data_IF_330862026348
#
_entry.id   IF_330862026348
#
_cell.length_a   1.000
_cell.length_b   1.000
_cell.length_c   1.000
_cell.angle_alpha   90.00
_cell.angle_beta   90.00
_cell.angle_gamma   90.00
#
_symmetry.space_group_name_H-M   'P 1'
#
loop_
_entity.id
_entity.type
_entity.pdbx_description
1 polymer ?
#
# COMPACT_ATOMS: atom_id res chain seq x y z
N UNK A 1 14.56 -18.13 13.38
CA UNK A 1 13.67 -18.41 12.46
C UNK A 1 12.62 -17.01 12.49
N UNK A 2 12.41 -17.14 11.36
CA UNK A 2 11.25 -16.03 10.89
C UNK A 2 9.87 -15.74 12.00
N UNK A 3 9.44 -14.62 12.49
CA UNK A 3 8.41 -14.58 12.84
C UNK A 3 6.91 -14.75 12.47
N UNK A 4 5.94 -16.01 12.87
CA UNK A 4 5.25 -15.90 11.99
C UNK A 4 3.71 -15.38 12.47
N UNK A 5 2.98 -15.34 11.34
CA UNK A 5 1.80 -14.38 11.41
C UNK A 5 1.04 -14.76 9.86
N UNK A 6 -0.23 -14.45 9.90
CA UNK A 6 -1.15 -14.55 8.67
C UNK A 6 -0.78 -13.50 8.01
N UNK A 7 -1.07 -12.33 8.64
CA UNK A 7 -0.91 -10.62 8.13
C UNK A 7 0.15 -9.90 8.13
N UNK A 8 0.97 -9.43 7.51
CA UNK A 8 2.11 -8.20 8.25
C UNK A 8 1.36 -7.22 7.28
N UNK A 9 1.16 -6.22 8.08
CA UNK A 9 0.71 -5.09 8.55
C UNK A 9 1.58 -4.02 8.39
N UNK A 10 2.21 -3.57 7.53
CA UNK A 10 3.21 -2.39 7.77
C UNK A 10 2.56 -0.64 7.55
N UNK A 11 2.54 0.42 8.08
CA UNK A 11 2.89 1.38 7.61
C UNK A 11 3.96 2.45 8.20
N UNK A 12 3.49 2.97 6.65
CA UNK A 12 4.89 4.18 6.52
C UNK A 12 4.77 5.46 7.16
N UNK A 13 5.75 5.79 7.47
CA UNK A 13 5.94 7.04 8.40
C UNK A 13 6.63 7.74 8.20
N UNK A 14 5.71 8.88 7.36
CA UNK A 14 6.83 9.93 6.74
C UNK A 14 7.22 11.17 7.87
N UNK A 15 8.18 12.20 7.31
CA UNK A 15 8.35 13.70 7.94
C UNK A 15 7.02 14.82 8.14
N UNK A 16 5.79 14.26 7.47
CA UNK A 16 4.96 15.15 7.79
C UNK A 16 3.44 13.99 8.24
N UNK A 17 3.66 13.25 8.91
CA UNK A 17 2.54 12.16 10.07
C UNK A 17 2.62 12.91 11.00
N UNK A 18 1.44 13.28 12.05
CA UNK A 18 1.18 13.60 12.66
C UNK A 18 0.72 12.29 13.52
N UNK A 19 1.32 12.21 14.81
CA UNK A 19 1.47 11.16 16.08
C UNK A 19 0.40 10.30 16.38
N UNK A 20 -0.61 11.32 16.52
CA UNK A 20 -2.51 11.14 16.87
C UNK A 20 -3.36 10.75 15.77
N UNK A 21 -2.75 10.85 14.37
CA UNK A 21 -3.00 9.88 13.15
C UNK A 21 -2.22 8.72 13.30
N UNK A 22 -1.21 8.80 13.53
CA UNK A 22 -0.58 7.29 13.14
C UNK A 22 -1.25 6.43 14.49
N UNK A 23 -1.52 7.11 15.85
CA UNK A 23 -2.10 6.31 16.94
C UNK A 23 -3.51 5.62 16.32
N UNK A 24 -4.10 6.52 15.71
CA UNK A 24 -5.37 6.01 15.39
C UNK A 24 -5.91 4.91 14.33
N UNK A 25 -4.41 5.22 13.53
CA UNK A 25 -3.96 4.23 12.31
C UNK A 25 -4.11 3.20 12.84
N UNK A 26 -3.32 3.09 13.51
CA UNK A 26 -2.20 1.71 14.21
C UNK A 26 -3.55 0.84 14.95
N UNK A 27 -4.56 1.61 16.00
CA UNK A 27 -5.42 1.28 16.85
C UNK A 27 -6.50 0.44 16.07
N UNK A 28 -7.05 1.39 15.07
CA UNK A 28 -8.04 0.88 13.67
C UNK A 28 -7.58 -0.84 13.30
N UNK A 29 -6.44 -1.16 13.18
CA UNK A 29 -5.87 -2.07 12.68
C UNK A 29 -5.76 -3.09 13.90
N UNK A 30 -5.38 -2.84 15.13
CA UNK A 30 -5.46 -3.84 16.04
C UNK A 30 -6.65 -4.24 16.27
N UNK A 31 -7.99 -3.04 16.17
CA UNK A 31 -9.36 -3.41 16.16
C UNK A 31 -10.30 -4.49 15.43
N UNK A 32 -9.24 -4.16 14.09
CA UNK A 32 -10.35 -4.85 12.99
C UNK A 32 -9.58 -6.10 11.92
N UNK A 33 -8.37 -6.02 12.09
CA UNK A 33 -8.07 -6.95 11.55
C UNK A 33 -7.84 -8.57 12.46
N UNK A 34 -8.67 -9.46 11.57
CA UNK A 34 -9.07 -10.62 11.62
C UNK A 34 -8.05 -12.01 11.85
N UNK A 35 -7.10 -11.50 11.14
CA UNK A 35 -5.91 -13.00 11.20
C UNK A 35 -5.31 -12.52 12.29
N UNK A 36 -4.27 -13.60 12.39
CA UNK A 36 -3.38 -13.72 13.31
C UNK A 36 -2.20 -12.64 12.48
N UNK A 37 -1.61 -11.37 12.80
CA UNK A 37 -1.31 -10.39 12.44
C UNK A 37 -0.53 -9.87 13.28
N UNK A 38 0.88 -9.23 12.24
CA UNK A 38 1.91 -8.24 12.94
C UNK A 38 2.37 -7.33 12.76
N UNK A 39 2.57 -6.35 13.33
CA UNK A 39 2.45 -4.36 12.98
C UNK A 39 3.81 -4.20 12.86
N UNK A 40 4.11 -3.60 11.68
CA UNK A 40 5.75 -3.06 11.44
C UNK A 40 5.27 -1.86 10.86
N UNK A 41 6.11 -0.84 11.63
CA UNK A 41 6.05 1.06 11.50
C UNK A 41 7.23 0.84 10.56
N UNK A 42 7.32 1.61 9.63
CA UNK A 42 8.57 1.63 8.70
C UNK A 42 9.13 3.13 9.05
N UNK A 43 10.07 3.82 9.97
CA UNK A 43 9.84 4.82 10.05
C UNK A 43 10.59 5.75 9.50
N UNK A 44 10.49 6.94 8.54
CA UNK A 44 11.32 7.52 7.89
C UNK A 44 11.31 9.40 8.98
N UNK A 45 10.20 9.34 9.46
CA UNK A 45 10.39 10.81 10.43
C UNK A 45 11.50 11.03 11.09
N UNK A 46 11.55 12.38 10.93
CA UNK A 46 13.06 13.43 11.90
C UNK A 46 12.97 13.09 12.80
N UNK A 47 11.34 12.96 13.66
CA UNK A 47 11.24 13.19 15.40
C UNK A 47 11.18 11.55 15.85
N UNK A 48 11.32 10.34 14.96
CA UNK A 48 11.34 9.41 15.95
C UNK A 48 9.99 8.56 16.01
N UNK A 49 8.90 8.62 15.20
CA UNK A 49 7.54 8.65 15.35
C UNK A 49 7.19 7.13 15.86
N UNK A 50 8.32 6.06 15.00
CA UNK A 50 8.02 4.88 15.25
C UNK A 50 8.62 4.26 16.87
N UNK A 51 9.86 5.03 17.66
CA UNK A 51 9.76 4.74 18.62
C UNK A 51 8.55 5.03 19.83
N UNK A 52 8.19 6.30 19.42
CA UNK A 52 6.95 6.65 20.54
C UNK A 52 6.17 5.99 20.35
N UNK A 53 5.54 5.60 19.35
CA UNK A 53 4.67 4.61 19.06
C UNK A 53 4.51 3.20 19.55
N UNK A 54 6.19 2.60 19.63
CA UNK A 54 6.29 1.61 20.15
C UNK A 54 6.03 1.69 21.75
N UNK A 55 6.07 3.12 22.57
CA UNK A 55 6.45 2.97 23.91
C UNK A 55 4.64 2.89 24.14
N UNK A 56 3.49 3.79 22.91
CA UNK A 56 2.62 3.70 23.21
C UNK A 56 1.63 2.21 23.05
N UNK A 57 2.46 1.32 22.25
CA UNK A 57 1.88 0.23 21.65
C UNK A 57 3.11 -1.03 21.45
N UNK A 58 3.59 -1.46 22.61
CA UNK A 58 4.66 -2.18 22.82
C UNK A 58 4.71 -3.70 21.72
N UNK A 59 4.05 -4.23 21.18
CA UNK A 59 3.76 -5.05 20.40
C UNK A 59 4.06 -4.83 19.03
N UNK A 60 4.43 -3.50 18.47
CA UNK A 60 5.02 -2.91 16.91
C UNK A 60 6.02 -3.82 16.89
N UNK A 61 6.46 -3.81 16.00
CA UNK A 61 7.55 -4.07 15.17
C UNK A 61 7.91 -2.76 14.44
N UNK A 62 9.17 -1.89 14.54
CA UNK A 62 9.81 -0.26 13.63
C UNK A 62 11.11 -0.87 13.13
N UNK A 63 10.86 -0.96 11.91
CA UNK A 63 12.05 -0.86 10.71
C UNK A 63 12.09 0.78 10.68
N UNK A 64 13.50 1.24 11.35
CA UNK A 64 13.97 2.77 10.83
C UNK A 64 14.85 2.51 9.33
N UNK A 65 14.29 3.15 8.20
CA UNK A 65 14.57 3.49 7.07
C UNK A 65 15.77 4.77 7.04
N UNK A 66 15.39 5.53 7.99
CA UNK A 66 16.31 6.74 7.70
C UNK A 66 17.80 6.67 7.76
N UNK A 67 18.15 7.33 6.54
CA UNK A 67 19.95 7.70 6.49
C UNK A 67 19.93 8.73 6.86
N UNK A 68 21.19 9.06 7.29
CA UNK A 68 21.42 10.33 7.87
C UNK A 68 21.70 11.28 5.99
N UNK A 69 20.79 12.63 6.18
CA UNK A 69 21.24 13.17 5.30
C UNK A 69 20.19 12.73 3.78
N UNK A 70 19.37 12.03 3.66
CA UNK A 70 18.24 11.13 3.26
C UNK A 70 17.48 12.83 2.92
N UNK A 71 17.32 12.95 1.84
CA UNK A 71 16.52 14.53 1.05
C UNK A 71 15.18 13.71 1.03
N UNK A 72 14.32 15.25 1.15
CA UNK A 72 13.11 14.81 0.49
C UNK A 72 12.54 14.27 -0.65
N UNK A 73 13.89 14.23 -1.60
CA UNK A 73 12.98 13.42 -2.93
C UNK A 73 13.22 12.03 -2.41
N UNK A 74 13.82 11.39 -1.68
CA UNK A 74 13.27 10.10 -1.41
C UNK A 74 11.96 9.81 -0.42
N UNK A 75 10.78 10.79 -1.20
CA UNK A 75 9.70 10.58 0.19
C UNK A 75 8.42 10.63 -0.94
N UNK A 76 8.28 10.74 -2.00
CA UNK A 76 8.01 11.08 -3.32
C UNK A 76 8.14 9.95 -4.27
N UNK A 77 7.64 9.30 -5.50
CA UNK A 77 7.58 9.50 -7.09
C UNK A 77 8.52 7.59 -6.46
N UNK A 78 9.74 7.84 -6.96
CA UNK A 78 10.59 6.82 -7.14
C UNK A 78 11.40 6.76 -6.08
N UNK A 79 11.60 7.33 -5.41
CA UNK A 79 12.35 7.66 -4.18
C UNK A 79 11.85 6.26 -3.21
N UNK A 80 10.36 7.20 -2.71
CA UNK A 80 8.99 6.23 -2.00
C UNK A 80 9.17 4.52 -2.65
N UNK A 81 8.97 4.59 -3.98
CA UNK A 81 9.35 3.10 -4.50
C UNK A 81 10.76 2.33 -3.61
N UNK A 82 11.87 3.00 -3.90
CA UNK A 82 13.24 2.35 -3.29
C UNK A 82 12.69 1.88 -1.69
N UNK A 83 12.33 3.07 -0.86
CA UNK A 83 12.16 2.54 0.60
C UNK A 83 10.99 1.14 0.67
N UNK A 84 10.12 1.86 -0.35
CA UNK A 84 9.05 0.15 -0.06
C UNK A 84 8.97 -0.93 -0.56
N UNK A 85 10.29 -0.94 -1.41
CA UNK A 85 11.15 -2.25 -1.64
C UNK A 85 11.96 -2.80 -0.67
N UNK A 86 12.90 -1.57 -0.37
CA UNK A 86 13.79 -2.49 0.74
C UNK A 86 12.41 -2.77 1.90
N UNK A 87 11.64 -2.56 2.60
CA UNK A 87 10.77 -2.52 3.52
C UNK A 87 9.84 -4.61 2.95
N UNK A 88 9.86 -4.84 1.63
CA UNK A 88 9.32 -5.71 1.17
C UNK A 88 10.23 -6.68 1.18
N UNK A 89 11.65 -6.38 1.12
CA UNK A 89 12.72 -7.15 1.17
C UNK A 89 13.24 -7.65 2.75
N UNK A 90 12.82 -6.21 3.70
CA UNK A 90 12.82 -6.61 5.09
C UNK A 90 11.92 -7.73 5.76
N UNK A 91 10.27 -7.22 5.50
CA UNK A 91 9.63 -8.17 5.71
C UNK A 91 9.77 -9.90 5.45
N UNK A 92 10.37 -10.18 3.90
CA UNK A 92 10.42 -11.45 3.25
C UNK A 92 11.40 -12.31 4.39
N UNK A 93 12.48 -11.52 4.47
CA UNK A 93 13.49 -12.25 5.04
C UNK A 93 13.33 -11.97 6.81
N UNK A 94 12.13 -11.37 7.19
CA UNK A 94 12.21 -11.47 8.86
C UNK A 94 11.35 -12.60 9.24
N UNK A 95 10.11 -11.94 8.63
CA UNK A 95 8.53 -12.60 9.15
C UNK A 95 8.32 -13.54 7.99
N UNK A 96 7.32 -14.75 8.42
CA UNK A 96 6.87 -15.71 7.53
C UNK A 96 5.53 -14.97 8.30
N UNK A 97 4.57 -14.88 6.92
CA UNK A 97 3.22 -14.69 6.31
C UNK A 97 2.61 -15.28 5.20
N UNK A 98 1.78 -15.04 4.81
CA UNK A 98 0.51 -15.35 3.85
C UNK A 98 0.48 -13.81 2.62
N UNK A 99 0.10 -13.05 3.42
CA UNK A 99 -0.28 -11.91 3.09
C UNK A 99 0.47 -10.15 3.63
N UNK A 100 0.98 -9.58 2.81
CA UNK A 100 1.71 -8.18 3.18
C UNK A 100 0.77 -6.89 3.14
N UNK A 101 0.20 -6.35 3.66
CA UNK A 101 -0.74 -5.25 3.65
C UNK A 101 0.03 -4.03 3.96
N UNK A 102 0.02 -2.74 2.92
CA UNK A 102 0.14 -2.01 3.78
C UNK A 102 -0.89 -0.59 3.39
N UNK A 103 -0.80 -0.15 4.51
CA UNK A 103 -2.05 0.95 5.07
C UNK A 103 -1.08 2.42 5.71
N UNK A 104 -1.26 3.22 4.51
CA UNK A 104 -1.00 4.31 4.69
C UNK A 104 -1.34 5.15 6.41
N UNK A 105 -0.89 6.71 7.39
CA UNK A 105 -1.30 7.41 8.17
C UNK A 105 -2.16 7.57 7.96
N UNK A 106 -3.13 7.98 6.70
CA UNK A 106 -4.44 8.41 6.06
C UNK A 106 -5.17 7.68 5.72
N UNK A 107 -5.09 6.71 6.29
CA UNK A 107 -5.57 5.50 6.16
C UNK A 107 -6.59 4.44 7.79
N UNK A 108 -7.32 4.00 7.75
CA UNK A 108 -8.07 3.55 8.31
C UNK A 108 -8.82 1.88 8.17
N UNK A 109 -8.59 1.05 9.06
CA UNK A 109 -9.56 -0.14 9.19
C UNK A 109 -10.62 0.47 9.89
N UNK A 110 -12.12 -0.10 9.06
CA UNK A 110 -13.28 0.55 9.83
C UNK A 110 -14.01 -0.60 9.97
N UNK A 111 -14.16 -1.98 9.24
CA UNK A 111 -14.43 -3.19 9.46
C UNK A 111 -13.48 -4.44 9.11
N UNK A 112 -14.12 -5.39 10.06
CA UNK A 112 -13.33 -6.63 9.56
C UNK A 112 -13.02 -7.17 8.17
N UNK A 113 -12.45 -8.53 8.16
CA UNK A 113 -12.18 -9.77 6.95
C UNK A 113 -11.36 -8.70 6.01
N UNK A 114 -10.70 -7.79 5.70
CA UNK A 114 -9.74 -7.12 4.55
C UNK A 114 -8.90 -8.23 4.15
N UNK A 115 -7.92 -8.89 5.54
CA UNK A 115 -6.62 -9.33 5.64
C UNK A 115 -7.09 -10.71 5.48
N UNK A 116 -8.12 -11.33 5.88
CA UNK A 116 -8.42 -12.90 5.68
C UNK A 116 -8.84 -13.09 4.49
N UNK A 117 -9.77 -11.84 3.92
CA UNK A 117 -10.22 -12.24 2.66
C UNK A 117 -9.25 -12.06 1.43
N UNK A 118 -8.33 -10.93 1.69
CA UNK A 118 -7.06 -11.25 0.43
C UNK A 118 -6.79 -12.29 0.75
N UNK A 119 -6.09 -13.44 1.65
CA UNK A 119 -5.48 -14.52 1.86
C UNK A 119 -6.25 -15.31 1.11
N UNK A 120 -7.20 -15.33 1.20
CA UNK A 120 -8.72 -16.79 0.62
C UNK A 120 -8.30 -16.38 -1.12
N UNK A 121 -8.48 -15.26 -1.59
CA UNK A 121 -8.39 -14.63 -3.28
C UNK A 121 -6.82 -15.30 -3.74
N UNK A 122 -6.20 -14.71 -3.13
CA UNK A 122 -4.47 -15.21 -3.21
C UNK A 122 -4.04 -16.35 -3.13
N UNK A 123 -4.75 -17.41 -2.30
CA UNK A 123 -5.11 -18.42 -1.63
C UNK A 123 -5.34 -19.31 -3.15
N UNK A 124 -6.53 -19.10 -3.52
CA UNK A 124 -7.65 -19.58 -4.76
C UNK A 124 -7.24 -19.25 -5.70
N UNK A 125 -6.23 -18.30 -6.24
CA UNK A 125 -5.38 -17.83 -7.41
C UNK A 125 -3.97 -17.55 -7.17
N UNK A 126 -3.06 -18.25 -7.30
CA UNK A 126 -1.36 -18.26 -7.13
C UNK A 126 -0.88 -17.21 -7.95
N UNK A 127 -1.66 -16.35 -9.56
CA UNK A 127 -1.24 -15.68 -10.21
C UNK A 127 -1.31 -14.45 -9.58
N UNK A 128 -2.57 -14.38 -8.53
CA UNK A 128 -2.51 -13.07 -8.00
C UNK A 128 -1.30 -12.63 -7.17
N UNK A 129 -0.58 -11.75 -7.80
CA UNK A 129 0.36 -11.17 -6.56
C UNK A 129 0.01 -10.09 -6.27
N UNK A 130 -0.19 -9.57 -6.49
CA UNK A 130 -0.95 -8.11 -5.84
C UNK A 130 -2.44 -7.28 -6.00
N UNK A 131 -3.47 -7.08 -4.94
CA UNK A 131 -4.76 -6.87 -4.84
C UNK A 131 -4.80 -5.25 -4.44
N UNK A 132 -5.90 -4.96 -4.29
CA UNK A 132 -6.32 -3.36 -4.35
C UNK A 132 -7.47 -2.50 -4.92
N UNK A 133 -7.28 -1.06 -4.86
CA UNK A 133 -8.26 -0.39 -5.89
C UNK A 133 -7.24 -0.31 -7.42
N UNK A 134 -7.29 -1.43 -8.35
CA UNK A 134 -6.84 -1.54 -9.39
C UNK A 134 -7.75 -0.90 -10.88
N UNK A 135 -8.48 -1.74 -11.58
CA UNK A 135 -9.64 -1.17 -12.29
C UNK A 135 -10.50 -0.94 -12.51
N UNK A 136 -11.19 -1.02 -10.95
CA UNK A 136 -12.43 0.05 -10.75
C UNK A 136 -12.31 0.03 -8.71
N UNK A 137 -12.71 1.39 -8.93
CA UNK A 137 -13.21 1.60 -7.58
C UNK A 137 -14.49 1.70 -6.75
N UNK A 138 -14.43 1.78 -5.56
CA UNK A 138 -15.11 1.14 -4.57
C UNK A 138 -16.57 1.89 -5.30
N UNK A 139 -16.68 3.04 -5.68
CA UNK A 139 -17.85 3.39 -6.38
C UNK A 139 -18.33 3.05 -7.84
N UNK A 140 -17.84 2.28 -8.41
CA UNK A 140 -18.09 1.73 -9.12
C UNK A 140 -17.23 2.25 -10.71
N UNK A 141 -16.57 3.50 -10.59
CA UNK A 141 -15.47 4.31 -11.55
C UNK A 141 -14.78 3.26 -12.23
N UNK A 142 -14.78 3.02 -13.42
CA UNK A 142 -13.47 2.80 -14.24
C UNK A 142 -12.33 3.34 -14.22
N UNK A 143 -11.03 2.64 -13.29
CA UNK A 143 -9.69 3.13 -13.29
C UNK A 143 -9.02 3.25 -14.69
N UNK A 144 -9.84 2.31 -15.20
CA UNK A 144 -8.69 1.52 -16.78
C UNK A 144 -8.98 2.96 -17.86
N UNK A 145 -9.60 3.67 -17.74
CA UNK A 145 -9.81 5.10 -18.48
C UNK A 145 -8.78 6.13 -18.48
N UNK A 146 -8.39 5.88 -17.08
CA UNK A 146 -6.66 6.98 -16.60
C UNK A 146 -5.65 6.08 -17.09
N UNK A 147 -5.48 5.19 -17.59
CA UNK A 147 -4.60 4.00 -17.99
C UNK A 147 -3.24 4.49 -18.92
N UNK A 148 -4.11 5.38 -20.33
CA UNK A 148 -3.13 5.86 -21.39
C UNK A 148 -2.60 7.06 -20.73
N UNK A 149 -3.20 8.05 -19.42
CA UNK A 149 -2.63 9.03 -19.06
C UNK A 149 -1.34 8.94 -18.23
N UNK A 150 -1.41 7.64 -17.34
CA UNK A 150 -0.37 7.07 -16.69
C UNK A 150 0.42 6.59 -17.64
N UNK A 151 0.28 5.95 -18.58
CA UNK A 151 1.09 5.37 -19.60
C UNK A 151 2.33 6.03 -20.39
N UNK A 152 1.87 7.25 -20.49
CA UNK A 152 2.29 8.51 -21.12
C UNK A 152 3.45 8.51 -20.15
N UNK A 153 3.40 8.49 -18.42
CA UNK A 153 4.11 9.11 -18.00
C UNK A 153 5.58 7.79 -18.06
N UNK A 154 4.59 6.97 -17.92
CA UNK A 154 5.34 5.43 -17.70
C UNK A 154 6.36 5.21 -19.28
N UNK A 155 6.03 5.88 -20.37
CA UNK A 155 7.01 6.22 -22.00
C UNK A 155 8.33 7.24 -21.26
N UNK A 156 7.57 8.08 -20.71
CA UNK A 156 8.94 9.34 -20.47
C UNK A 156 9.76 8.96 -19.81
N UNK A 157 9.41 8.27 -18.82
CA UNK A 157 10.44 7.52 -17.96
C UNK A 157 11.47 6.44 -18.88
N UNK A 158 10.55 5.55 -19.28
CA UNK A 158 11.83 4.68 -20.81
C UNK A 158 12.33 5.31 -21.78
N UNK A 159 11.77 6.80 -21.86
CA UNK A 159 12.65 7.67 -22.98
C UNK A 159 13.36 8.66 -22.07
N UNK A 160 14.00 8.79 -20.85
CA UNK A 160 14.22 9.50 -19.85
C UNK A 160 15.72 9.96 -20.68
N UNK A 161 15.91 11.40 -20.56
CA UNK A 161 17.32 12.05 -20.73
C UNK A 161 18.36 10.93 -19.87
N UNK A 162 17.44 10.68 -18.46
CA UNK A 162 18.73 10.04 -17.92
C UNK A 162 19.14 8.56 -17.98
N UNK A 163 20.09 8.21 -18.96
CA UNK A 163 20.54 6.98 -19.68
C UNK A 163 20.51 5.95 -18.59
N UNK A 164 20.62 5.97 -17.43
CA UNK A 164 20.91 5.14 -16.68
C UNK A 164 19.39 4.77 -15.66
N UNK A 165 18.35 5.43 -15.73
CA UNK A 165 17.23 4.99 -15.51
C UNK A 165 16.56 4.43 -16.31
N UNK A 166 16.76 5.29 -17.91
CA UNK A 166 16.23 4.77 -18.93
C UNK A 166 16.49 3.45 -19.41
N UNK A 167 18.10 2.92 -19.19
CA UNK A 167 18.14 1.38 -19.25
C UNK A 167 17.25 0.52 -18.65
N UNK A 168 17.08 1.11 -17.26
CA UNK A 168 16.63 0.22 -16.02
C UNK A 168 15.24 0.06 -16.68
N UNK A 169 14.44 0.94 -16.71
CA UNK A 169 12.84 1.40 -17.14
C UNK A 169 12.71 0.58 -18.52
N UNK A 170 13.44 0.32 -19.76
CA UNK A 170 13.55 -0.12 -20.80
C UNK A 170 13.59 -2.26 -20.36
N UNK A 171 14.40 -2.33 -20.01
CA UNK A 171 14.33 -3.57 -18.89
C UNK A 171 13.19 -4.55 -18.67
N UNK A 172 13.02 -3.39 -17.66
CA UNK A 172 11.51 -3.85 -16.54
C UNK A 172 10.35 -4.19 -17.36
N UNK A 173 10.24 -2.82 -17.87
CA UNK A 173 8.98 -3.02 -19.22
C UNK A 173 9.06 -4.28 -20.25
N UNK A 174 10.23 -4.41 -20.77
CA UNK A 174 10.24 -5.68 -22.18
C UNK A 174 9.69 -6.76 -21.19
N UNK A 175 10.59 -7.00 -19.68
CA UNK A 175 9.58 -8.29 -19.22
C UNK A 175 8.43 -8.20 -18.89
N UNK A 176 7.86 -6.97 -18.23
CA UNK A 176 6.28 -6.57 -17.94
C UNK A 176 5.40 -6.84 -19.17
N UNK A 177 5.95 -6.15 -20.00
CA UNK A 177 5.30 -6.24 -21.60
C UNK A 177 4.92 -7.80 -21.57
N UNK A 178 5.96 -8.63 -21.91
CA UNK A 178 6.33 -10.20 -22.36
C UNK A 178 4.92 -10.71 -21.44
N UNK A 179 4.91 -10.49 -20.08
CA UNK A 179 3.83 -11.05 -18.98
C UNK A 179 2.81 -9.88 -19.44
N UNK A 180 2.10 -9.13 -20.08
CA UNK A 180 1.06 -8.91 -20.53
C UNK A 180 0.52 -7.76 -19.68
N UNK A 181 1.79 -6.90 -19.20
CA UNK A 181 1.82 -5.40 -18.97
C UNK A 181 0.44 -4.68 -20.07
N UNK A 182 -0.26 -3.81 -19.21
CA UNK A 182 -1.17 -3.23 -19.95
C UNK A 182 -0.37 -1.16 -19.41
N UNK A 183 0.42 -0.28 -20.51
CA UNK A 183 0.93 0.61 -20.52
C UNK A 183 0.30 1.78 -19.38
N UNK A 184 0.43 2.04 -18.12
CA UNK A 184 -0.39 2.37 -17.05
C UNK A 184 -1.34 1.95 -16.16
N UNK A 185 -1.58 0.65 -16.00
CA UNK A 185 -2.55 -0.40 -15.15
C UNK A 185 -1.37 -0.23 -14.05
N UNK A 186 -1.98 0.02 -12.86
CA UNK A 186 -1.58 0.10 -11.78
C UNK A 186 -2.73 -0.12 -10.52
N UNK A 187 -2.29 -0.73 -9.06
CA UNK A 187 -2.57 -0.76 -8.26
C UNK A 187 -2.35 0.69 -7.20
N UNK A 188 -3.91 1.63 -6.72
CA UNK A 188 -3.34 1.98 -5.46
C UNK A 188 -2.26 1.78 -4.69
N UNK A 189 -1.26 2.38 -4.07
CA UNK A 189 -0.68 2.10 -2.59
C UNK A 189 -1.53 1.74 -2.00
N UNK A 190 -1.97 2.69 -1.21
CA UNK A 190 -2.45 2.29 -0.03
C UNK A 190 -3.68 1.39 -0.05
N UNK A 191 -4.14 0.66 0.97
CA UNK A 191 -4.77 -0.66 1.26
C UNK A 191 -4.43 -1.68 -0.24
N UNK A 192 -2.80 -1.34 -0.55
CA UNK A 192 -2.51 -2.52 -1.66
C UNK A 192 -2.00 -3.60 -0.43
N UNK A 193 -2.29 -4.77 -1.46
CA UNK A 193 -1.68 -6.74 -0.65
C UNK A 193 -1.14 -7.19 -1.41
N UNK A 194 0.11 -7.78 -0.91
CA UNK A 194 1.25 -8.46 -1.59
C UNK A 194 0.57 -9.98 -1.30
N UNK A 195 0.88 -11.13 -2.28
CA UNK A 195 0.70 -12.52 -1.45
C UNK A 195 2.38 -12.35 -1.19
N UNK A 196 2.41 -13.67 -0.53
CA UNK A 196 3.69 -14.04 -0.01
C UNK A 196 4.73 -14.27 -1.00
N UNK A 197 3.78 -15.20 -1.71
CA UNK A 197 4.68 -15.45 -3.81
C UNK A 197 5.29 -14.30 -4.35
N UNK A 198 4.06 -13.33 -4.00
CA UNK A 198 5.16 -12.43 -5.09
C UNK A 198 6.00 -11.07 -4.16
N UNK A 199 6.04 -10.86 -3.04
CA UNK A 199 7.24 -10.84 -2.05
C UNK A 199 8.26 -11.54 -2.81
N UNK A 200 8.16 -12.76 -2.45
CA UNK A 200 9.43 -13.31 -2.56
C UNK A 200 9.80 -13.28 -4.19
N UNK A 201 9.11 -13.03 -4.87
CA UNK A 201 9.81 -12.91 -6.19
C UNK A 201 10.09 -11.89 -6.81
N UNK A 202 9.65 -10.81 -6.32
CA UNK A 202 9.99 -9.50 -6.24
C UNK A 202 11.60 -9.50 -5.75
N UNK A 203 11.51 -9.83 -4.23
CA UNK A 203 12.89 -9.56 -3.47
C UNK A 203 14.05 -10.22 -4.35
N UNK A 204 13.48 -11.52 -4.90
CA UNK A 204 14.87 -12.10 -6.04
C UNK A 204 14.91 -11.39 -7.24
N UNK A 205 13.85 -11.14 -7.62
CA UNK A 205 14.24 -10.15 -8.94
C UNK A 205 15.07 -9.00 -8.46
N UNK A 206 16.19 -8.89 -9.80
CA UNK A 206 17.85 -8.09 -9.52
C UNK A 206 17.82 -6.65 -9.74
N UNK A 207 16.35 -5.50 -9.89
CA UNK A 207 16.42 -4.31 -10.70
C UNK A 207 15.26 -4.21 -8.98
N UNK A 208 14.79 -4.81 -8.49
CA UNK A 208 13.46 -4.46 -7.33
C UNK A 208 14.24 -3.96 -6.42
N UNK A 209 13.75 -2.01 -6.19
CA UNK A 209 14.18 -1.96 -5.00
C UNK A 209 15.93 -1.15 -5.50
N UNK A 210 16.46 -1.26 -7.13
CA UNK A 210 17.52 -0.69 -7.75
C UNK A 210 17.41 0.77 -7.46
N UNK A 211 18.55 1.58 -6.82
CA UNK A 211 18.73 3.00 -6.80
C UNK A 211 17.99 3.45 -7.69
N UNK A 212 18.54 3.68 -9.25
CA UNK A 212 18.28 4.26 -10.29
C UNK A 212 16.79 4.74 -10.31
N UNK A 213 16.00 3.69 -10.03
CA UNK A 213 14.55 4.30 -10.18
C UNK A 213 14.27 5.09 -8.83
N UNK A 214 15.02 5.37 -8.26
CA UNK A 214 14.78 6.83 -7.30
C UNK A 214 14.19 8.53 -8.14
N UNK A 215 15.51 8.22 -9.12
CA UNK A 215 14.89 9.53 -10.70
C UNK A 215 13.53 8.94 -11.13
N UNK A 216 13.11 8.24 -11.08
CA UNK A 216 11.51 8.37 -12.09
C UNK A 216 11.22 8.98 -11.29
N UNK A 217 10.24 9.50 -12.35
CA UNK A 217 8.11 10.59 -11.83
C UNK A 217 7.52 9.60 -12.30
N UNK A 218 7.62 8.63 -11.68
CA UNK A 218 6.66 7.70 -11.51
C UNK A 218 6.48 7.36 -10.18
N UNK A 219 5.09 7.57 -9.13
CA UNK A 219 4.89 6.90 -8.10
C UNK A 219 5.00 5.18 -8.17
N UNK A 220 5.27 5.17 -6.19
CA UNK A 220 5.49 3.36 -6.50
C UNK A 220 4.54 2.73 -6.71
N UNK A 221 3.39 3.22 -6.46
CA UNK A 221 2.16 1.92 -6.64
C UNK A 221 2.34 1.83 -8.27
N UNK A 222 2.82 2.78 -8.81
CA UNK A 222 2.69 2.56 -10.57
C UNK A 222 3.92 1.49 -10.85
N UNK A 223 5.57 2.09 -10.35
CA UNK A 223 6.56 0.91 -10.17
C UNK A 223 6.08 -0.61 -10.02
N UNK A 224 5.58 -0.66 -8.64
CA UNK A 224 5.06 -1.65 -7.74
C UNK A 224 4.33 -2.92 -9.27
N UNK A 225 3.30 -1.80 -9.32
CA UNK A 225 2.29 -3.08 -10.77
C UNK A 225 3.24 -2.94 -12.16
N UNK A 226 4.38 -2.50 -12.36
CA UNK A 226 4.94 -3.28 -13.80
C UNK A 226 5.81 -4.43 -12.55
N UNK A 227 6.79 -3.94 -12.08
CA UNK A 227 7.11 -5.23 -11.41
C UNK A 227 6.74 -6.47 -11.26
N UNK A 228 5.25 -6.02 -10.55
CA UNK A 228 4.37 -7.41 -10.25
C UNK A 228 4.53 -8.27 -11.99
N UNK A 229 3.98 -7.50 -12.60
CA UNK A 229 4.14 -7.76 -14.35
C UNK A 229 5.35 -8.89 -14.58
N UNK A 230 6.38 -7.76 -14.63
CA UNK A 230 7.72 -8.50 -14.48
C UNK A 230 8.12 -9.97 -14.08
N UNK A 231 7.41 -10.29 -12.52
CA UNK A 231 7.65 -11.52 -12.59
C UNK A 231 6.32 -12.45 -12.49
N UNK A 232 6.08 -11.68 -13.84
CA UNK A 232 5.00 -12.81 -14.04
C UNK A 232 3.72 -13.20 -13.28
N UNK A 233 3.23 -12.37 -12.32
CA UNK A 233 2.32 -12.01 -11.81
C UNK A 233 1.47 -11.14 -12.08
N UNK A 234 0.17 -11.09 -11.47
CA UNK A 234 -1.04 -10.24 -11.95
C UNK A 234 -1.86 -9.63 -10.70
N UNK A 235 -2.07 -8.19 -10.96
CA UNK A 235 -2.97 -7.56 -10.27
C UNK A 235 -4.48 -7.80 -10.32
N UNK A 236 -5.23 -7.84 -9.07
CA UNK A 236 -6.41 -7.84 -8.93
C UNK A 236 -7.20 -6.84 -8.22
N UNK A 237 -8.44 -6.64 -8.62
CA UNK A 237 -9.26 -5.44 -8.26
C UNK A 237 -9.85 -6.10 -6.23
N UNK A 238 -9.69 -5.15 -5.44
CA UNK A 238 -9.90 -5.36 -4.01
C UNK A 238 -11.35 -4.52 -3.83
N UNK A 239 -11.65 -3.34 -4.47
CA UNK A 239 -12.03 -2.17 -4.02
C UNK A 239 -13.99 -2.29 -4.47
N UNK A 240 -14.16 -2.82 -5.65
CA UNK A 240 -15.60 -2.48 -6.51
C UNK A 240 -16.28 -3.59 -5.32
N UNK A 241 -17.84 -3.63 -5.64
CA UNK A 241 -18.34 -4.07 -5.37
C UNK A 241 -18.72 -4.21 -3.51
N UNK A 242 -18.88 -5.61 -3.25
CA UNK A 242 -18.98 -6.23 -1.84
C UNK A 242 -17.13 -6.17 -1.20
N UNK A 243 -16.22 -6.15 -2.30
CA UNK A 243 -15.11 -5.95 -1.69
C UNK A 243 -14.53 -5.10 -0.51
N UNK A 244 -13.60 -5.59 -0.21
CA UNK A 244 -13.45 -4.87 1.19
C UNK A 244 -12.46 -2.98 1.13
N UNK A 245 -12.37 -2.85 -0.02
CA UNK A 245 -11.57 -1.32 0.03
C UNK A 245 -12.43 -0.38 -0.91
N UNK A 246 -12.17 0.42 0.55
CA UNK A 246 -12.78 2.28 0.14
C UNK A 246 -11.69 3.19 -0.01
N UNK A 247 -10.80 2.92 -1.52
CA UNK A 247 -9.30 3.71 -1.34
C UNK A 247 -9.74 4.60 -2.36
N UNK A 248 -8.83 5.60 -2.46
CA UNK A 248 -8.82 6.66 -3.56
C UNK A 248 -7.45 7.38 -3.11
N UNK A 249 -7.26 8.30 -4.11
CA UNK A 249 -6.20 9.26 -3.29
C UNK A 249 -5.69 10.20 -2.58
N UNK A 250 -7.42 10.99 -2.66
CA UNK A 250 -7.42 12.17 -2.34
C UNK A 250 -8.40 12.28 -1.46
N UNK A 251 -9.54 11.82 -0.91
CA UNK A 251 -10.73 11.77 -0.30
C UNK A 251 -11.61 10.65 -0.22
N UNK A 252 -12.35 10.36 1.07
CA UNK A 252 -13.42 9.90 0.80
C UNK A 252 -14.39 9.72 -0.18
N UNK A 253 -14.79 8.78 -1.07
CA UNK A 253 -15.97 8.61 -2.11
C UNK A 253 -17.31 8.36 -1.62
N UNK A 254 -17.52 7.86 -0.26
CA UNK A 254 -18.75 8.16 0.27
C UNK A 254 -18.40 8.65 1.93
N UNK A 255 -19.62 9.06 2.69
CA UNK A 255 -19.67 9.08 3.68
C UNK A 255 -19.21 8.13 5.22
N UNK A 256 -18.81 8.33 6.24
CA UNK A 256 -17.88 7.33 7.00
C UNK A 256 -19.10 6.02 7.67
N UNK A 257 -19.96 6.99 7.71
CA UNK A 257 -21.26 5.78 7.63
C UNK A 257 -21.52 4.96 6.50
N UNK A 258 -21.91 5.70 5.70
CA UNK A 258 -22.02 4.67 3.75
C UNK A 258 -20.97 3.77 3.71
N UNK A 259 -19.74 4.17 4.09
CA UNK A 259 -18.58 2.86 4.07
C UNK A 259 -18.27 2.10 4.61
N UNK A 260 -18.81 2.20 6.32
CA UNK A 260 -18.92 1.34 7.00
C UNK A 260 -20.50 0.20 6.62
N UNK A 261 -21.70 0.92 6.28
CA UNK A 261 -22.91 0.08 6.32
C UNK A 261 -22.53 -0.30 4.65
N UNK A 262 -21.65 -0.10 3.45
CA UNK A 262 -21.22 -0.70 2.28
C UNK A 262 -20.00 -2.02 2.62
N UNK A 263 -20.11 -2.23 4.10
CA UNK A 263 -18.89 -3.29 4.42
C UNK A 263 -17.53 -2.77 3.93
N UNK A 264 -17.17 -2.07 3.76
CA UNK A 264 -15.94 -1.71 3.19
C UNK A 264 -14.75 -1.69 4.65
N UNK A 265 -13.86 -2.34 4.70
CA UNK A 265 -12.70 -2.32 6.14
C UNK A 265 -11.57 -1.38 5.96
N UNK A 266 -11.07 -1.33 5.03
CA UNK A 266 -10.25 -0.42 5.14
C UNK A 266 -10.62 0.77 3.84
N UNK A 267 -10.35 2.14 4.38
CA UNK A 267 -10.77 3.59 3.87
C UNK A 267 -9.36 4.31 3.87
N UNK A 268 -9.33 5.16 2.44
CA UNK A 268 -8.01 5.83 2.05
C UNK A 268 -8.52 6.93 1.14
N UNK A 269 -8.55 8.13 1.11
CA UNK A 269 -7.72 8.82 2.20
C UNK A 269 -8.68 9.93 3.14
N UNK A 270 -8.38 9.59 4.26
CA UNK A 270 -9.12 10.21 5.33
C UNK A 270 -8.77 11.63 5.60
N UNK A 271 -8.21 12.35 4.50
CA UNK A 271 -7.93 13.69 4.67
C UNK A 271 -9.09 14.41 4.98
N UNK A 272 -10.29 13.93 4.00
CA UNK A 272 -11.39 14.32 3.94
C UNK A 272 -12.70 13.93 3.89
N UNK A 273 -13.69 14.94 3.13
CA UNK A 273 -15.04 14.10 3.11
C UNK A 273 -15.73 15.39 3.26
N UNK A 274 -16.67 15.93 1.91
CA UNK A 274 -17.12 16.77 1.71
C UNK A 274 -16.38 17.94 2.77
N UNK A 275 -17.45 19.25 3.55
CA UNK A 275 -16.58 20.26 3.95
C UNK A 275 -16.02 19.40 5.29
N UNK A 276 -15.51 18.27 5.90
CA UNK A 276 -14.78 17.69 6.95
C UNK A 276 -13.68 18.02 6.18
N UNK A 277 -12.78 17.97 7.56
CA UNK A 277 -11.56 18.13 7.48
C UNK A 277 -11.21 16.50 8.38
N UNK A 278 -9.85 16.12 8.50
CA UNK A 278 -9.70 14.88 8.61
C UNK A 278 -9.61 14.49 10.44
N UNK A 279 -9.21 15.43 11.26
CA UNK A 279 -9.97 15.39 12.35
C UNK A 279 -11.62 15.09 12.75
N UNK A 280 -12.25 15.17 12.06
CA UNK A 280 -14.09 15.61 11.92
C UNK A 280 -14.10 13.74 10.80
N UNK A 281 -13.16 13.44 10.29
CA UNK A 281 -13.17 12.47 9.62
C UNK A 281 -13.17 11.17 10.23
N UNK A 282 -12.13 11.20 11.01
CA UNK A 282 -11.54 10.87 12.12
C UNK A 282 -12.20 9.97 13.34
N UNK A 283 -12.86 11.36 13.76
CA UNK A 283 -13.88 11.55 14.78
C UNK A 283 -15.27 10.65 14.51
N UNK A 284 -15.32 10.72 13.14
CA UNK A 284 -17.00 10.24 13.02
C UNK A 284 -16.58 8.70 13.15
N UNK A 285 -15.18 7.94 12.02
CA UNK A 285 -14.69 6.69 12.14
C UNK A 285 -14.58 6.08 13.89
N UNK A 286 -14.26 6.67 14.46
CA UNK A 286 -14.06 6.24 16.13
C UNK A 286 -15.38 6.13 16.33
N UNK A 287 -16.49 7.03 16.53
CA UNK A 287 -17.80 7.18 17.15
C UNK A 287 -18.55 5.52 16.67
N UNK A 288 -18.48 5.50 15.24
CA UNK A 288 -18.90 4.70 14.40
C UNK A 288 -17.83 2.90 14.89
N UNK A 289 -17.16 3.01 14.69
CA UNK A 289 -16.56 2.01 15.57
C UNK A 289 -16.72 1.83 17.55
N UNK A 290 -17.59 2.47 18.07
CA UNK A 290 -17.87 2.83 19.84
C UNK A 290 -19.59 2.09 19.39
N UNK A 291 -19.92 1.73 18.24
CA UNK A 291 -21.58 1.35 18.19
C UNK A 291 -21.67 -0.18 18.45
N UNK A 292 -22.15 -1.03 19.31
CA UNK A 292 -22.03 -2.41 18.91
C UNK A 292 -23.04 -2.62 17.79
N UNK A 293 -22.35 -3.65 16.76
CA UNK A 293 -22.87 -3.96 15.84
C UNK A 293 -23.88 -5.62 16.17
N UNK A 294 -25.09 -5.23 16.06
CA UNK A 294 -25.95 -6.42 16.37
C UNK A 294 -25.87 -7.01 15.24
N UNK A 295 -25.08 -8.22 15.23
CA UNK A 295 -25.08 -9.24 14.38
C UNK A 295 -26.01 -10.22 13.90
#
# INVERSE_FOLDING_TARGET
MPVACSSLIYVPVGPATRFEFLLDTLRSIERFAESRHRLLLVDDSAEGLGARAKEAMPEIDVLVLREPGSDAAYNVDGGLFVKVARTVRYATTTYSFQALMRLDTDALMCNSGADTRAIELQGSDPRLGMLGSFRTRCDGHNRAADFPKIGNLVRRNEGSPDEELASVMRSLLSEACANGYEYGEHVLGPGSIMSRAACEALSAYPLYGDERFSKASLSEDHLHSIFIRAVGLESGDFACDDLPLGVWSWHLQWSPEELVWRGKSVVHSVRGYGDWGEDEVRAEFRRLAAVPRYS
#
